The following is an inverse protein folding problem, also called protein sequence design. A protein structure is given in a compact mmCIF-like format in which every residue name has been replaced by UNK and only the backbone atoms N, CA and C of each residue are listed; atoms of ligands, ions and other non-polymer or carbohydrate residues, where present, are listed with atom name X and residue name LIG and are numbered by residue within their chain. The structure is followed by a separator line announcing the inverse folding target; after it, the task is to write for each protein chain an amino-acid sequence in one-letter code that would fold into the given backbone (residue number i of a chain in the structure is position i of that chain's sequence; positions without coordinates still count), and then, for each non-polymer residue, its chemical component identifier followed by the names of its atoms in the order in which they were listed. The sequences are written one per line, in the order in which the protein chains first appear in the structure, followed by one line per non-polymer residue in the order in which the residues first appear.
data_IF_706034858992
#
_entry.id   IF_706034858992
#
_cell.length_a   1.000
_cell.length_b   1.000
_cell.length_c   1.000
_cell.angle_alpha   90.00
_cell.angle_beta   90.00
_cell.angle_gamma   90.00
#
_symmetry.space_group_name_H-M   'P 1'
#
loop_
_entity.id
_entity.type
_entity.pdbx_description
1 polymer ?
#
# COMPACT_ATOMS: atom_id res chain seq x y z
N UNK A 1 -58.93 4.67 -9.26
CA UNK A 1 -60.59 4.31 -8.58
C UNK A 1 -59.25 4.36 -7.07
N UNK A 2 -60.35 5.39 -6.05
CA UNK A 2 -59.96 5.55 -4.66
C UNK A 2 -58.42 5.75 -4.36
N UNK A 3 -57.79 6.43 -3.72
CA UNK A 3 -58.33 7.70 -2.91
C UNK A 3 -58.72 7.40 -1.29
N UNK A 4 -57.93 7.80 -0.49
CA UNK A 4 -58.07 8.30 0.67
C UNK A 4 -56.78 8.04 1.80
N UNK A 5 -56.47 8.20 2.68
CA UNK A 5 -56.10 10.11 3.43
C UNK A 5 -55.50 9.89 4.24
N UNK A 6 -54.79 10.90 4.81
CA UNK A 6 -54.47 11.99 5.67
C UNK A 6 -54.75 12.03 6.88
N UNK A 7 -53.60 12.03 7.88
CA UNK A 7 -53.73 12.32 9.53
C UNK A 7 -52.69 12.97 9.76
N UNK A 8 -53.19 14.46 10.21
CA UNK A 8 -52.82 15.54 10.54
C UNK A 8 -52.89 15.40 12.26
N UNK A 9 -51.79 16.37 12.53
CA UNK A 9 -51.54 17.22 14.26
C UNK A 9 -51.77 16.21 15.20
N UNK A 10 -50.82 16.90 16.49
CA UNK A 10 -50.69 18.09 17.13
C UNK A 10 -49.50 18.37 17.71
N UNK A 11 -48.98 19.89 17.42
CA UNK A 11 -48.41 20.28 18.71
C UNK A 11 -49.20 20.54 20.47
N UNK A 12 -48.04 20.53 21.34
CA UNK A 12 -48.58 20.99 22.30
C UNK A 12 -47.46 22.03 22.98
N UNK A 13 -47.87 23.31 23.16
CA UNK A 13 -47.48 24.30 23.69
C UNK A 13 -47.49 24.12 25.19
N UNK A 14 -46.28 24.58 25.43
CA UNK A 14 -45.57 25.82 26.71
C UNK A 14 -46.61 26.05 27.52
N UNK A 15 -45.88 26.09 29.05
CA UNK A 15 -45.96 26.77 29.94
C UNK A 15 -44.98 27.14 30.65
N UNK A 16 -44.78 27.98 31.01
CA UNK A 16 -43.42 28.83 32.29
C UNK A 16 -44.60 29.34 33.46
N UNK A 17 -43.91 29.35 34.70
CA UNK A 17 -44.44 30.59 35.35
C UNK A 17 -43.02 30.84 35.72
N UNK A 18 -42.24 32.26 35.91
CA UNK A 18 -42.65 33.38 37.09
C UNK A 18 -41.67 33.12 38.24
N UNK A 19 -40.65 34.28 38.47
CA UNK A 19 -39.92 34.85 39.48
C UNK A 19 -40.66 34.49 40.29
N UNK A 20 -39.83 35.11 41.90
CA UNK A 20 -40.04 35.60 42.78
C UNK A 20 -38.57 35.58 43.21
N UNK A 21 -38.38 36.71 43.28
CA UNK A 21 -37.19 38.23 44.33
C UNK A 21 -37.66 37.94 45.34
N UNK A 22 -36.60 37.53 46.65
CA UNK A 22 -36.83 38.34 47.62
C UNK A 22 -34.81 38.73 48.42
N UNK A 23 -35.41 39.92 48.72
CA UNK A 23 -34.08 40.34 49.13
C UNK A 23 -34.01 40.22 51.03
N UNK A 24 -32.87 39.77 51.06
CA UNK A 24 -32.45 40.47 52.88
C UNK A 24 -31.24 40.18 53.21
N UNK A 25 -30.84 41.59 53.56
CA UNK A 25 -29.73 42.13 54.13
C UNK A 25 -28.70 41.70 55.46
N UNK A 26 -27.51 41.42 55.46
CA UNK A 26 -26.70 41.96 56.44
C UNK A 26 -26.53 40.87 57.70
N UNK A 27 -25.65 40.24 58.17
CA UNK A 27 -24.89 40.54 59.08
C UNK A 27 -23.20 40.55 59.11
N UNK A 28 -22.48 41.65 59.49
CA UNK A 28 -20.75 41.42 59.35
C UNK A 28 -20.48 40.55 60.91
N UNK A 29 -19.54 39.34 60.57
CA UNK A 29 -18.48 39.03 61.64
C UNK A 29 -17.71 38.99 61.56
N UNK A 30 -16.38 39.68 61.66
CA UNK A 30 -15.31 39.46 61.87
C UNK A 30 -14.59 38.36 62.91
N UNK A 31 -13.69 37.49 62.34
CA UNK A 31 -13.65 36.72 63.09
C UNK A 31 -11.89 36.01 62.76
N UNK A 32 -10.83 36.92 63.29
CA UNK A 32 -9.38 36.37 62.99
C UNK A 32 -9.26 34.72 63.89
N UNK A 33 -8.31 34.15 62.88
CA UNK A 33 -8.21 33.08 63.32
C UNK A 33 -7.11 32.51 62.53
N UNK A 34 -5.49 32.60 63.08
CA UNK A 34 -4.24 32.46 63.01
C UNK A 34 -4.43 30.92 62.57
N UNK A 35 -4.46 30.58 61.32
CA UNK A 35 -4.06 29.06 61.18
C UNK A 35 -2.77 28.72 60.13
N UNK A 36 -2.03 28.13 61.24
CA UNK A 36 -0.49 28.03 60.75
C UNK A 36 -0.40 27.14 59.25
N UNK A 37 -0.46 27.71 58.00
CA UNK A 37 -0.01 26.92 56.73
C UNK A 37 1.33 25.74 57.23
N UNK A 38 0.86 24.65 57.36
CA UNK A 38 1.34 23.33 56.75
C UNK A 38 1.67 23.03 55.51
N UNK A 39 2.84 23.67 54.93
CA UNK A 39 3.59 23.48 53.54
C UNK A 39 3.11 21.78 53.48
N UNK A 40 1.99 21.19 53.16
CA UNK A 40 2.46 19.63 52.32
C UNK A 40 2.59 20.16 51.16
N UNK A 41 3.98 19.75 50.98
CA UNK A 41 4.80 19.37 50.15
C UNK A 41 3.72 17.76 48.95
N UNK A 42 2.88 18.11 47.88
CA UNK A 42 2.83 17.79 47.48
C UNK A 42 3.71 17.10 46.48
N UNK A 43 4.09 16.06 46.64
CA UNK A 43 5.21 15.04 45.47
C UNK A 43 4.26 15.77 44.23
N UNK A 44 5.12 16.55 43.35
CA UNK A 44 4.38 16.75 42.04
C UNK A 44 4.69 15.06 41.21
N UNK A 45 3.48 14.56 41.14
CA UNK A 45 3.42 13.41 40.14
C UNK A 45 4.09 13.73 39.04
N UNK A 46 5.34 13.45 38.78
CA UNK A 46 5.68 13.68 36.97
C UNK A 46 4.66 12.96 36.47
N UNK A 47 4.06 14.16 35.54
CA UNK A 47 3.14 13.65 34.58
C UNK A 47 4.32 12.87 33.53
N UNK A 48 3.84 11.56 33.91
CA UNK A 48 4.14 10.83 32.18
C UNK A 48 3.57 11.23 31.27
N UNK A 49 3.94 12.50 30.15
CA UNK A 49 3.72 12.61 28.87
C UNK A 49 3.63 11.92 28.51
N UNK A 50 2.27 10.81 27.86
CA UNK A 50 2.54 10.05 27.25
C UNK A 50 2.62 10.22 26.05
N UNK A 51 3.04 9.33 25.38
CA UNK A 51 3.61 9.75 23.70
C UNK A 51 2.11 10.21 23.24
N UNK A 52 2.09 11.46 22.35
CA UNK A 52 1.12 11.67 21.64
C UNK A 52 0.43 10.41 20.60
N UNK A 53 -0.52 10.16 20.56
CA UNK A 53 -1.27 9.02 20.28
C UNK A 53 -1.04 9.00 18.57
N UNK A 54 -0.86 10.51 17.87
CA UNK A 54 -0.33 9.99 16.28
C UNK A 54 1.44 9.63 16.26
N UNK A 55 2.01 10.62 17.01
CA UNK A 55 3.35 9.54 17.67
C UNK A 55 3.24 7.77 17.90
N UNK A 56 3.17 7.83 18.66
CA UNK A 56 2.44 6.58 19.02
C UNK A 56 1.94 5.64 17.59
N UNK A 57 0.78 5.77 17.52
CA UNK A 57 0.65 5.10 15.85
C UNK A 57 1.59 4.95 14.81
N UNK A 58 2.20 6.38 14.75
CA UNK A 58 3.61 6.42 13.28
C UNK A 58 4.80 5.08 14.03
N UNK A 59 4.83 5.34 15.07
CA UNK A 59 5.81 4.41 15.72
C UNK A 59 6.16 2.84 15.76
N UNK A 60 4.53 2.43 15.84
CA UNK A 60 3.80 0.93 15.60
C UNK A 60 3.90 0.84 14.07
N UNK A 61 3.41 1.78 13.45
CA UNK A 61 3.66 1.62 11.89
C UNK A 61 5.37 1.39 11.18
N UNK A 62 6.20 2.00 11.94
CA UNK A 62 7.37 2.01 11.47
C UNK A 62 8.09 0.52 11.30
N UNK A 63 7.63 0.73 13.17
CA UNK A 63 7.96 -0.60 13.98
C UNK A 63 7.83 -2.00 12.91
N UNK A 64 6.66 -2.25 12.48
CA UNK A 64 5.75 -3.56 11.35
C UNK A 64 6.86 -3.67 10.30
N UNK A 65 6.72 -1.96 9.88
CA UNK A 65 7.42 -1.79 8.50
C UNK A 65 8.90 -2.40 8.49
N UNK A 66 9.60 -2.34 9.97
CA UNK A 66 10.89 -2.41 9.74
C UNK A 66 10.99 -4.09 9.94
N UNK A 67 10.08 -4.83 10.97
CA UNK A 67 10.07 -5.94 10.86
C UNK A 67 9.44 -6.67 9.04
N UNK A 68 8.87 -6.26 9.01
CA UNK A 68 8.77 -6.46 7.04
C UNK A 68 9.80 -6.66 6.55
N UNK A 69 10.45 -5.84 6.53
CA UNK A 69 11.89 -5.54 5.46
C UNK A 69 12.69 -6.58 6.01
N UNK A 70 12.70 -6.96 7.61
CA UNK A 70 13.67 -7.92 8.55
C UNK A 70 13.61 -8.88 7.91
N UNK A 71 12.08 -9.67 7.61
CA UNK A 71 11.45 -10.60 6.90
C UNK A 71 11.67 -11.38 5.79
N UNK A 72 12.08 -10.20 5.08
CA UNK A 72 11.76 -9.86 3.02
C UNK A 72 13.33 -10.61 3.34
N UNK A 73 14.22 -10.07 4.18
CA UNK A 73 15.73 -10.46 4.40
C UNK A 73 16.69 -9.44 4.41
N UNK A 74 15.96 -8.14 4.94
CA UNK A 74 16.77 -7.07 5.78
C UNK A 74 17.72 -6.40 4.76
N UNK A 75 19.14 -6.17 5.10
CA UNK A 75 19.68 -5.55 3.90
C UNK A 75 19.83 -6.77 2.80
N UNK A 76 19.92 -7.55 2.41
CA UNK A 76 20.19 -8.34 1.22
C UNK A 76 18.59 -8.04 0.47
N UNK A 77 17.40 -7.89 0.85
CA UNK A 77 16.35 -7.24 0.47
C UNK A 77 16.56 -5.71 -0.17
N UNK A 78 17.18 -4.71 1.00
CA UNK A 78 17.05 -3.47 0.17
C UNK A 78 18.21 -3.08 -0.64
N UNK A 79 19.11 -3.90 -0.60
CA UNK A 79 20.30 -3.65 -1.68
C UNK A 79 19.87 -4.56 -2.93
N UNK A 80 18.28 -5.06 -3.45
CA UNK A 80 18.76 -5.40 -4.60
C UNK A 80 18.62 -4.67 -6.19
N UNK A 81 19.71 -5.37 -6.85
CA UNK A 81 19.72 -4.45 -7.78
C UNK A 81 19.28 -4.75 -9.21
N UNK A 82 18.65 -6.12 -9.32
CA UNK A 82 18.59 -6.99 -10.27
C UNK A 82 17.74 -8.09 -9.87
N UNK A 83 16.64 -8.05 -10.47
CA UNK A 83 15.97 -9.15 -10.55
C UNK A 83 15.30 -10.30 -11.72
N UNK A 84 16.21 -11.71 -12.06
CA UNK A 84 15.48 -12.39 -13.17
C UNK A 84 14.41 -12.99 -12.64
N UNK A 85 13.19 -13.38 -13.23
CA UNK A 85 12.51 -14.58 -13.23
C UNK A 85 11.70 -15.03 -14.19
N UNK A 86 11.48 -16.36 -13.79
CA UNK A 86 10.22 -16.79 -15.16
C UNK A 86 9.61 -17.40 -14.41
N UNK A 87 8.42 -17.88 -14.80
CA UNK A 87 7.42 -18.50 -14.70
C UNK A 87 6.08 -18.29 -15.84
N UNK A 88 4.97 -18.68 -15.66
CA UNK A 88 3.73 -18.56 -15.96
C UNK A 88 2.85 -17.63 -15.32
N UNK A 89 2.54 -16.72 -16.79
CA UNK A 89 0.80 -15.47 -16.27
C UNK A 89 -0.13 -16.23 -16.85
N UNK A 90 -1.51 -16.25 -15.73
CA UNK A 90 -2.74 -16.13 -16.55
C UNK A 90 -3.21 -14.57 -16.80
N UNK A 91 -4.10 -14.41 -16.98
CA UNK A 91 -5.04 -13.43 -17.05
C UNK A 91 -6.56 -13.83 -17.01
N UNK A 92 -7.63 -12.76 -16.80
CA UNK A 92 -9.05 -12.62 -16.45
C UNK A 92 -9.46 -11.52 -16.87
N UNK A 93 -10.69 -11.97 -17.49
CA UNK A 93 -11.54 -10.26 -17.85
C UNK A 93 -13.09 -10.78 -16.95
N UNK A 94 -13.31 -9.59 -15.88
CA UNK A 94 -13.96 -9.87 -15.23
C UNK A 94 -14.35 -11.08 -14.34
N UNK A 95 -13.14 -11.12 -13.84
CA UNK A 95 -12.64 -12.33 -12.68
C UNK A 95 -12.88 -13.74 -13.40
N UNK A 96 -13.28 -13.66 -14.87
CA UNK A 96 -13.34 -15.30 -15.27
C UNK A 96 -11.55 -15.41 -16.44
N UNK A 97 -11.29 -16.79 -16.25
CA UNK A 97 -9.93 -16.87 -17.23
C UNK A 97 -9.95 -15.90 -18.54
N UNK A 98 -9.29 -15.76 -19.06
CA UNK A 98 -9.25 -15.40 -20.62
C UNK A 98 -8.02 -16.38 -21.59
N UNK A 99 -6.78 -16.91 -20.39
CA UNK A 99 -5.53 -17.27 -21.08
C UNK A 99 -5.63 -18.72 -20.29
N UNK A 100 -4.73 -19.83 -21.54
CA UNK A 100 -4.73 -21.16 -21.12
C UNK A 100 -3.41 -20.82 -20.35
N UNK A 101 -2.71 -19.63 -19.43
CA UNK A 101 -1.69 -19.28 -19.17
C UNK A 101 0.03 -19.10 -20.42
N UNK A 102 0.59 -18.20 -20.12
CA UNK A 102 1.97 -17.57 -21.10
C UNK A 102 3.13 -17.73 -20.62
N UNK A 103 4.28 -18.99 -21.03
CA UNK A 103 5.39 -18.73 -20.15
C UNK A 103 5.97 -17.25 -20.26
N UNK A 104 6.23 -16.67 -19.21
CA UNK A 104 7.33 -15.36 -19.41
C UNK A 104 8.13 -15.35 -18.83
N UNK A 105 9.38 -14.68 -19.01
CA UNK A 105 10.85 -14.28 -18.31
C UNK A 105 10.78 -12.84 -18.30
N UNK A 106 11.17 -12.34 -17.16
CA UNK A 106 11.18 -10.73 -17.09
C UNK A 106 12.73 -10.57 -16.00
N UNK A 107 13.18 -9.45 -16.69
CA UNK A 107 14.51 -9.24 -16.47
C UNK A 107 14.12 -7.48 -15.66
N UNK A 108 14.17 -7.58 -14.51
CA UNK A 108 14.38 -6.10 -14.11
C UNK A 108 15.05 -5.52 -13.41
N UNK A 109 15.31 -4.19 -13.63
CA UNK A 109 16.88 -3.41 -13.01
C UNK A 109 16.56 -2.26 -12.17
N UNK A 110 16.45 -2.22 -10.75
CA UNK A 110 16.05 -0.79 -10.26
C UNK A 110 16.72 0.47 -10.48
N UNK A 111 16.34 1.52 -10.21
CA UNK A 111 14.57 1.50 -10.27
C UNK A 111 13.74 1.25 -11.44
N UNK A 112 13.81 0.98 -12.58
CA UNK A 112 13.02 1.85 -13.66
C UNK A 112 13.14 0.72 -14.93
N UNK A 113 13.89 0.11 -14.92
CA UNK A 113 13.84 -0.77 -16.53
C UNK A 113 13.43 -2.21 -15.90
N UNK A 114 13.15 -2.63 -17.33
CA UNK A 114 12.07 -3.92 -17.17
C UNK A 114 11.97 -4.41 -18.56
N UNK A 115 11.92 -5.70 -18.54
CA UNK A 115 12.07 -6.42 -19.48
C UNK A 115 11.25 -7.69 -19.19
N UNK A 116 9.53 -8.12 -20.34
CA UNK A 116 9.61 -9.24 -20.41
C UNK A 116 9.13 -9.75 -21.34
N UNK A 117 9.89 -11.02 -21.53
CA UNK A 117 9.91 -11.96 -22.32
C UNK A 117 8.49 -12.79 -22.24
N UNK A 118 7.80 -12.85 -23.45
CA UNK A 118 6.26 -13.88 -23.60
C UNK A 118 6.64 -14.68 -24.79
N UNK A 119 6.01 -15.94 -24.72
CA UNK A 119 6.15 -17.04 -25.83
C UNK A 119 7.16 -17.99 -25.16
N UNK A 120 6.95 -19.12 -25.82
CA UNK A 120 7.96 -20.56 -25.76
C UNK A 120 9.55 -19.84 -26.24
N UNK A 121 9.23 -19.20 -27.67
CA UNK A 121 10.58 -18.29 -28.72
C UNK A 121 10.68 -17.03 -28.13
N UNK A 122 10.21 -16.74 -27.02
CA UNK A 122 10.78 -15.00 -26.26
C UNK A 122 10.47 -14.03 -27.74
N UNK A 123 9.71 -14.02 -28.41
CA UNK A 123 9.51 -13.75 -29.66
C UNK A 123 8.28 -12.24 -29.24
N UNK A 124 8.12 -11.97 -28.09
CA UNK A 124 7.44 -11.17 -28.24
C UNK A 124 8.04 -10.37 -26.51
N UNK A 125 8.36 -9.26 -27.06
CA UNK A 125 9.03 -8.60 -25.69
C UNK A 125 8.34 -7.35 -25.46
N UNK A 126 8.13 -6.88 -24.13
CA UNK A 126 7.69 -5.35 -23.58
C UNK A 126 9.43 -4.72 -22.93
N UNK A 127 9.52 -3.78 -23.11
CA UNK A 127 10.36 -3.20 -22.44
C UNK A 127 10.17 -1.81 -22.07
N UNK A 128 10.38 -1.30 -20.37
CA UNK A 128 10.36 -0.36 -20.04
C UNK A 128 11.58 0.45 -19.76
N UNK A 129 11.45 1.40 -20.25
CA UNK A 129 13.15 2.09 -19.59
C UNK A 129 12.71 3.87 -18.94
N UNK A 130 12.28 3.61 -17.89
CA UNK A 130 11.75 5.17 -16.99
C UNK A 130 10.55 5.35 -17.10
N UNK A 131 10.16 5.94 -17.97
CA UNK A 131 8.65 6.28 -18.97
C UNK A 131 8.10 6.02 -19.97
N UNK A 132 9.04 5.17 -20.91
CA UNK A 132 8.98 4.60 -21.87
C UNK A 132 8.62 3.48 -22.18
N UNK A 133 8.38 3.13 -22.87
CA UNK A 133 7.45 1.14 -22.91
C UNK A 133 7.49 1.05 -24.50
N UNK A 134 8.01 -0.02 -24.69
CA UNK A 134 8.65 -0.52 -26.25
C UNK A 134 7.88 -1.93 -25.85
N UNK A 135 7.21 -2.04 -27.30
CA UNK A 135 6.90 -3.60 -27.68
C UNK A 135 7.86 -4.26 -28.61
N UNK A 136 8.56 -5.27 -29.02
CA UNK A 136 9.51 -6.14 -29.72
C UNK A 136 8.75 -7.41 -30.19
N UNK A 137 8.57 -7.22 -31.58
CA UNK A 137 7.86 -8.39 -31.87
C UNK A 137 8.71 -8.83 -33.27
N UNK A 138 8.44 -10.14 -34.30
CA UNK A 138 8.73 -9.96 -35.53
C UNK A 138 8.63 -9.16 -36.37
N UNK A 139 7.80 -8.63 -35.94
CA UNK A 139 7.14 -7.13 -36.71
C UNK A 139 8.45 -5.66 -36.89
N UNK A 140 9.30 -5.92 -35.78
CA UNK A 140 10.15 -4.84 -35.65
C UNK A 140 9.81 -4.48 -34.08
N UNK A 141 10.06 -3.24 -33.71
CA UNK A 141 10.33 -2.22 -32.72
C UNK A 141 9.12 -1.47 -32.47
N UNK A 142 8.17 -1.33 -32.04
CA UNK A 142 7.35 -0.09 -31.83
C UNK A 142 6.93 0.34 -30.34
N UNK A 143 6.82 1.80 -30.59
CA UNK A 143 6.29 2.42 -28.61
C UNK A 143 4.88 1.55 -28.49
N UNK A 144 4.91 1.21 -27.26
CA UNK A 144 3.75 0.88 -26.77
C UNK A 144 2.86 2.42 -26.38
N UNK A 145 1.06 2.05 -26.10
CA UNK A 145 0.39 2.94 -26.37
C UNK A 145 0.60 3.78 -24.96
N UNK A 146 0.77 5.31 -25.33
CA UNK A 146 0.41 5.73 -23.94
C UNK A 146 -0.35 5.66 -22.47
N UNK A 147 -1.59 4.91 -22.95
CA UNK A 147 -2.33 4.21 -21.70
C UNK A 147 -1.32 3.28 -20.98
N UNK A 148 -0.91 2.11 -21.58
CA UNK A 148 0.03 0.95 -21.42
C UNK A 148 1.22 1.06 -20.74
N UNK A 149 1.48 2.11 -21.08
CA UNK A 149 3.33 3.13 -20.53
C UNK A 149 2.90 3.51 -19.34
N UNK A 150 1.37 4.26 -19.12
CA UNK A 150 0.86 5.48 -17.82
C UNK A 150 0.54 4.06 -16.94
N UNK A 151 -0.08 2.73 -17.29
CA UNK A 151 -0.66 1.86 -16.15
C UNK A 151 0.27 0.99 -15.65
N UNK A 152 1.24 1.00 -16.61
CA UNK A 152 2.97 0.34 -16.16
C UNK A 152 3.48 1.06 -15.53
N UNK A 153 3.94 2.44 -15.03
CA UNK A 153 4.62 3.49 -14.37
C UNK A 153 3.55 3.69 -13.23
N UNK A 154 2.35 3.88 -13.06
CA UNK A 154 1.39 3.73 -12.17
C UNK A 154 1.59 2.59 -11.23
N UNK A 155 1.63 1.27 -11.86
CA UNK A 155 2.10 0.48 -11.28
C UNK A 155 3.13 0.12 -10.55
N UNK A 156 4.07 0.33 -11.12
CA UNK A 156 5.25 0.15 -10.65
C UNK A 156 5.63 1.38 -9.50
N UNK A 157 4.88 2.31 -9.42
CA UNK A 157 5.40 3.53 -9.04
C UNK A 157 4.51 3.08 -7.11
N UNK A 158 3.35 2.25 -7.17
CA UNK A 158 3.07 1.56 -6.53
C UNK A 158 3.24 0.30 -5.48
N UNK A 159 4.17 -0.23 -6.31
CA UNK A 159 4.92 -1.45 -5.74
C UNK A 159 5.57 -1.48 -4.79
N UNK A 160 5.83 -2.65 -4.20
CA UNK A 160 6.06 -3.27 -2.76
C UNK A 160 7.43 -3.10 -2.52
N UNK A 161 7.83 -3.01 -4.03
CA UNK A 161 9.59 -2.72 -3.97
C UNK A 161 9.64 -1.14 -3.79
N UNK A 162 8.98 -0.59 -4.68
CA UNK A 162 9.25 0.82 -4.51
C UNK A 162 8.66 1.36 -3.72
N UNK A 163 7.84 1.33 -2.87
CA UNK A 163 7.29 1.73 -1.55
C UNK A 163 8.43 1.17 -0.50
N UNK A 164 8.24 0.46 0.15
CA UNK A 164 9.37 -0.12 0.56
C UNK A 164 11.18 0.60 0.38
N UNK A 165 11.33 0.33 -0.25
CA UNK A 165 13.21 0.70 -0.73
C UNK A 165 13.04 2.16 -1.03
N UNK A 166 12.31 2.66 -2.06
CA UNK A 166 12.27 4.29 -2.39
C UNK A 166 11.37 5.49 -1.36
N UNK A 167 9.58 5.68 -1.46
CA UNK A 167 9.16 5.90 -1.05
C UNK A 167 9.51 6.39 1.00
N UNK A 168 9.87 5.24 1.58
CA UNK A 168 10.38 5.07 2.75
C UNK A 168 11.41 6.11 3.09
N UNK A 169 12.61 6.45 1.91
CA UNK A 169 13.58 7.12 2.20
C UNK A 169 13.55 8.54 1.57
N UNK A 170 12.28 8.83 1.00
CA UNK A 170 11.56 10.14 0.91
C UNK A 170 11.45 11.12 2.10
N UNK A 171 11.80 12.37 1.36
CA UNK A 171 10.95 13.64 2.89
C UNK A 171 9.39 13.46 2.65
N UNK A 172 8.65 13.70 3.75
CA UNK A 172 7.34 14.24 4.00
C UNK A 172 6.72 12.94 3.54
N UNK A 173 7.22 11.63 3.92
CA UNK A 173 6.41 10.11 4.30
C UNK A 173 5.91 10.27 5.18
N UNK A 174 4.50 9.79 5.55
CA UNK A 174 3.68 9.13 6.99
C UNK A 174 3.04 8.58 6.82
N UNK A 175 3.36 7.49 8.12
CA UNK A 175 3.37 5.92 8.47
C UNK A 175 1.96 5.83 9.18
N UNK A 176 0.92 5.37 8.95
CA UNK A 176 -0.38 5.11 9.82
C UNK A 176 -0.44 3.64 9.75
N UNK A 177 -0.58 3.36 11.24
CA UNK A 177 -1.10 1.98 11.54
C UNK A 177 -2.46 1.62 11.61
N UNK A 178 -2.88 1.27 10.92
CA UNK A 178 -4.99 1.12 10.51
C UNK A 178 -5.27 0.36 11.75
N UNK A 179 -4.63 -0.85 12.27
CA UNK A 179 -4.97 -2.39 13.18
C UNK A 179 -4.92 -3.39 12.61
N UNK A 180 -5.05 -4.73 13.40
CA UNK A 180 -5.51 -6.16 12.98
C UNK A 180 -6.59 -6.33 11.90
N UNK A 181 -6.48 -6.74 11.22
CA UNK A 181 -7.38 -7.22 9.79
C UNK A 181 -7.38 -8.48 9.79
N UNK A 182 -7.83 -9.20 8.79
CA UNK A 182 -7.75 -10.54 8.28
C UNK A 182 -7.77 -10.51 6.04
N UNK A 183 -6.42 -10.93 5.78
CA UNK A 183 -6.26 -10.99 4.58
C UNK A 183 -6.05 -12.20 3.82
N UNK A 184 -6.28 -12.60 2.96
CA UNK A 184 -6.07 -14.19 2.23
C UNK A 184 -6.54 -15.18 3.51
N UNK A 185 -7.37 -15.05 3.92
CA UNK A 185 -7.46 -16.23 5.50
C UNK A 185 -6.33 -16.02 6.66
N UNK A 186 -5.87 -15.15 6.54
CA UNK A 186 -4.39 -15.19 7.35
C UNK A 186 -4.86 -13.72 8.29
N UNK A 187 -4.43 -13.49 9.64
CA UNK A 187 -4.24 -12.41 10.37
C UNK A 187 -2.85 -11.42 10.12
N UNK A 188 -3.52 -10.21 9.95
CA UNK A 188 -2.58 -9.32 9.37
C UNK A 188 -2.09 -8.27 10.27
N UNK A 189 -1.17 -7.26 10.01
CA UNK A 189 -1.15 -5.97 10.43
C UNK A 189 -1.72 -5.02 9.30
N UNK A 190 -2.26 -3.96 9.51
CA UNK A 190 -2.00 -3.21 8.55
C UNK A 190 -1.79 -1.94 8.75
N UNK A 191 -1.02 -1.51 7.71
CA UNK A 191 0.29 0.13 7.62
C UNK A 191 -0.38 0.54 6.34
N UNK A 192 -0.67 2.00 6.34
CA UNK A 192 -0.73 2.72 5.05
C UNK A 192 0.29 3.45 5.02
N UNK A 193 1.06 3.63 4.10
CA UNK A 193 2.29 4.13 3.77
C UNK A 193 1.72 5.51 2.38
N UNK A 194 1.72 6.48 2.97
CA UNK A 194 1.99 7.83 2.34
C UNK A 194 2.87 8.90 1.84
N UNK A 195 3.08 8.95 0.55
CA UNK A 195 3.92 10.11 0.27
C UNK A 195 3.81 11.27 0.38
N UNK A 196 4.23 12.53 -0.05
CA UNK A 196 3.96 14.24 0.57
C UNK A 196 3.25 14.31 -1.14
N UNK A 197 2.80 13.90 -1.88
CA UNK A 197 1.93 13.94 -2.86
C UNK A 197 0.35 13.56 -2.31
N UNK A 198 0.49 13.20 -0.88
CA UNK A 198 -1.03 12.34 -0.36
C UNK A 198 -1.68 11.23 -0.71
N UNK A 199 -0.34 10.40 -1.82
CA UNK A 199 -0.33 9.42 -2.59
C UNK A 199 -0.35 8.11 -0.90
N UNK A 200 -1.43 6.88 -1.14
CA UNK A 200 -1.41 6.14 -0.34
C UNK A 200 -1.04 4.88 -0.88
N UNK A 201 -0.53 3.85 -0.04
CA UNK A 201 -0.61 2.08 -0.21
C UNK A 201 -0.59 1.71 1.16
N UNK A 202 -1.84 0.86 1.14
CA UNK A 202 -2.02 -0.27 2.50
C UNK A 202 -1.12 -1.46 2.10
N UNK A 203 -0.25 -1.31 2.81
CA UNK A 203 0.21 -2.67 2.96
C UNK A 203 -0.04 -3.64 4.45
N UNK A 204 -0.55 -4.85 3.92
CA UNK A 204 -1.07 -6.31 4.93
C UNK A 204 0.34 -7.06 5.43
N UNK A 205 0.79 -6.78 6.47
CA UNK A 205 1.78 -8.26 7.24
C UNK A 205 0.77 -9.10 7.98
N UNK A 206 1.31 -10.64 7.74
CA UNK A 206 1.09 -11.69 8.09
C UNK A 206 1.08 -11.19 9.71
N UNK A 207 0.81 -11.26 10.86
CA UNK A 207 1.17 -11.27 12.28
C UNK A 207 2.06 -12.08 12.62
N UNK A 208 2.32 -13.08 11.96
CA UNK A 208 3.43 -14.52 12.72
C UNK A 208 4.82 -14.28 12.20
N UNK A 209 4.69 -14.20 10.60
CA UNK A 209 5.95 -13.92 9.89
C UNK A 209 6.48 -12.81 9.72
N UNK A 210 5.54 -11.65 9.57
CA UNK A 210 5.48 -10.30 8.86
C UNK A 210 5.89 -10.24 7.77
N UNK A 211 5.71 -11.47 6.70
CA UNK A 211 5.88 -11.06 5.05
C UNK A 211 4.54 -10.25 4.85
N UNK A 212 4.63 -9.67 3.78
CA UNK A 212 4.04 -8.61 3.08
C UNK A 212 2.50 -9.90 2.63
N UNK A 213 1.26 -10.04 2.84
CA UNK A 213 0.19 -10.55 2.21
C UNK A 213 -0.64 -9.89 1.22
N UNK A 214 -0.68 -8.51 1.47
CA UNK A 214 -1.32 -7.71 0.34
C UNK A 214 -1.29 -6.77 -0.02
N UNK A 215 -1.07 -5.79 -0.53
CA UNK A 215 -1.28 -4.25 -0.85
C UNK A 215 -1.89 -4.08 -1.55
N UNK A 216 -2.64 -2.70 -1.63
CA UNK A 216 -3.41 -1.89 -1.81
C UNK A 216 -3.40 -0.48 -2.33
N UNK A 217 -3.89 0.05 -3.29
CA UNK A 217 -3.56 1.50 -3.58
C UNK A 217 -5.09 1.61 -4.59
N UNK A 218 -5.36 2.93 -4.25
CA UNK A 218 -6.15 3.83 -4.98
C UNK A 218 -5.88 4.69 -5.92
N UNK A 219 -6.68 5.21 -7.07
CA UNK A 219 -6.12 6.08 -8.19
C UNK A 219 -7.54 6.41 -8.47
N UNK A 220 -7.27 7.89 -9.16
CA UNK A 220 -8.25 8.20 -9.82
C UNK A 220 -7.92 8.15 -11.44
N UNK A 221 -9.28 8.11 -12.22
CA UNK A 221 -8.62 8.01 -13.73
C UNK A 221 -9.02 9.48 -13.98
N UNK A 222 -7.80 9.76 -14.87
CA UNK A 222 -7.71 11.23 -15.31
C UNK A 222 -8.65 11.78 -16.55
N UNK A 223 -9.23 10.83 -16.71
CA UNK A 223 -10.28 11.11 -18.01
C UNK A 223 -12.04 10.91 -17.50
N UNK A 224 -12.11 9.85 -17.03
CA UNK A 224 -13.74 9.82 -16.35
C UNK A 224 -13.58 10.15 -14.57
N UNK A 225 -12.45 10.39 -14.22
CA UNK A 225 -12.46 10.61 -12.11
C UNK A 225 -12.89 9.39 -11.70
N UNK A 226 -13.41 8.34 -11.95
CA UNK A 226 -13.67 7.67 -11.17
C UNK A 226 -12.51 7.16 -10.47
N UNK A 227 -12.83 6.17 -9.16
CA UNK A 227 -11.94 6.05 -8.25
C UNK A 227 -11.39 4.45 -8.42
N UNK A 228 -10.84 4.28 -8.56
CA UNK A 228 -10.28 2.42 -8.83
C UNK A 228 -9.25 2.03 -7.72
N UNK A 229 -9.33 0.89 -7.76
CA UNK A 229 -8.52 0.23 -6.23
C UNK A 229 -7.78 -1.34 -7.09
N UNK A 230 -6.26 -1.02 -7.00
CA UNK A 230 -5.67 -2.30 -7.63
C UNK A 230 -5.55 -2.67 -6.20
N UNK A 231 -5.60 -4.11 -6.28
CA UNK A 231 -4.64 -4.67 -5.30
C UNK A 231 -4.16 -5.84 -5.62
N UNK A 232 -2.68 -6.15 -4.61
CA UNK A 232 -1.88 -7.03 -4.92
C UNK A 232 -1.77 -8.29 -3.50
N UNK A 233 -2.16 -9.76 -3.78
CA UNK A 233 -1.57 -10.53 -2.90
C UNK A 233 -0.52 -11.35 -3.37
N UNK A 234 0.25 -11.45 -2.12
CA UNK A 234 1.33 -12.35 -2.56
C UNK A 234 1.29 -13.47 -1.40
N UNK A 235 1.85 -14.95 -2.06
CA UNK A 235 1.95 -15.98 -1.35
C UNK A 235 2.96 -16.73 -2.16
N UNK A 236 2.83 -17.90 -0.92
CA UNK A 236 4.08 -18.95 -1.68
C UNK A 236 5.98 -18.69 -1.22
N UNK A 237 6.02 -17.97 -0.44
CA UNK A 237 7.35 -17.17 -0.33
C UNK A 237 8.24 -18.67 -0.41
N UNK A 238 9.66 -18.19 -0.38
CA UNK A 238 10.68 -18.88 -0.83
C UNK A 238 11.25 -18.28 -0.50
N UNK A 239 12.57 -19.02 0.43
CA UNK A 239 14.39 -17.98 0.09
C UNK A 239 15.09 -18.32 -0.34
N UNK A 240 15.60 -17.19 -1.49
CA UNK A 240 16.49 -17.21 -2.40
C UNK A 240 17.24 -16.08 -2.28
N UNK A 241 18.65 -16.71 -2.14
CA UNK A 241 19.86 -15.72 -1.78
C UNK A 241 19.52 -14.96 -0.68
N UNK A 242 18.88 -15.25 0.49
CA UNK A 242 18.87 -14.58 1.67
C UNK A 242 17.82 -13.62 1.58
N UNK A 243 16.76 -13.94 0.52
CA UNK A 243 15.52 -13.00 0.36
C UNK A 243 14.10 -13.96 0.30
N UNK A 244 13.10 -13.90 0.63
CA UNK A 244 12.04 -13.78 0.90
C UNK A 244 11.36 -13.56 -0.70
N UNK A 245 10.55 -14.57 -1.43
CA UNK A 245 10.34 -13.68 -2.74
C UNK A 245 9.15 -14.54 -2.79
N UNK A 246 7.77 -13.49 -3.25
CA UNK A 246 6.79 -14.87 -3.20
C UNK A 246 6.90 -15.04 -5.01
N UNK A 247 6.12 -16.70 -4.71
CA UNK A 247 5.87 -17.32 -6.02
C UNK A 247 4.69 -17.30 -6.22
N UNK A 248 3.81 -16.99 -6.09
CA UNK A 248 2.07 -16.53 -6.20
C UNK A 248 1.78 -15.21 -6.02
N UNK A 249 1.96 -14.62 -7.02
CA UNK A 249 1.20 -12.81 -6.90
C UNK A 249 0.05 -12.45 -7.70
N UNK A 250 -1.36 -12.24 -7.43
CA UNK A 250 -2.36 -12.03 -7.95
C UNK A 250 -3.10 -11.08 -8.10
N UNK A 251 -3.44 -10.18 -9.06
CA UNK A 251 -3.74 -9.12 -8.76
C UNK A 251 -5.07 -8.70 -9.09
N UNK A 252 -6.29 -7.89 -8.89
CA UNK A 252 -7.45 -7.23 -8.50
C UNK A 252 -7.21 -5.75 -9.07
N UNK A 253 -8.29 -5.89 -9.86
CA UNK A 253 -9.10 -4.13 -10.53
C UNK A 253 -10.71 -4.13 -9.79
N UNK A 254 -10.51 -3.28 -9.32
CA UNK A 254 -11.90 -3.02 -8.29
C UNK A 254 -12.69 -4.83 -8.06
N UNK A 255 -11.80 -5.47 -7.59
CA UNK A 255 -12.30 -6.75 -6.87
C UNK A 255 -12.03 -7.59 -7.62
N UNK A 256 -12.12 -7.23 -9.00
CA UNK A 256 -12.08 -8.73 -10.30
C UNK A 256 -10.58 -8.26 -10.39
N UNK A 257 -10.72 -10.12 -10.33
CA UNK A 257 -9.09 -10.69 -10.72
C UNK A 257 -8.92 -10.67 -11.78
N UNK A 258 -7.44 -9.88 -12.07
CA UNK A 258 -7.26 -9.43 -13.57
C UNK A 258 -5.79 -10.37 -13.88
N UNK A 259 -5.11 -10.99 -13.48
CA UNK A 259 -3.92 -11.51 -13.33
C UNK A 259 -3.22 -12.42 -12.61
N UNK A 260 -2.77 -13.69 -12.83
CA UNK A 260 -2.44 -14.18 -11.90
C UNK A 260 -0.90 -14.66 -12.49
N UNK A 261 -0.07 -15.03 -11.28
CA UNK A 261 1.64 -15.30 -11.70
C UNK A 261 1.94 -15.85 -11.12
N UNK A 262 2.73 -17.60 -11.46
CA UNK A 262 3.62 -18.05 -10.88
C UNK A 262 4.75 -18.18 -10.72
N UNK A 263 5.98 -17.96 -9.89
CA UNK A 263 7.28 -18.18 -10.60
C UNK A 263 7.72 -19.53 -10.58
N UNK A 264 8.58 -20.18 -11.62
CA UNK A 264 8.93 -21.20 -11.18
C UNK A 264 10.74 -21.24 -10.58
N UNK A 265 11.71 -19.87 -11.41
CA UNK A 265 12.52 -19.54 -10.76
C UNK A 265 12.92 -17.95 -10.27
N UNK A 266 13.75 -17.69 -9.29
CA UNK A 266 14.00 -15.84 -9.26
C UNK A 266 15.28 -15.95 -8.68
N UNK A 267 16.53 -15.32 -9.77
CA UNK A 267 17.37 -14.70 -9.11
C UNK A 267 17.51 -13.15 -8.88
N UNK A 268 18.80 -12.88 -8.19
CA UNK A 268 18.89 -11.69 -7.74
C UNK A 268 20.16 -11.11 -7.59
N UNK A 269 20.31 -10.06 -8.35
CA UNK A 269 21.68 -9.06 -8.73
C UNK A 269 22.88 -9.99 -8.91
N UNK A 270 21.97 -10.23 -10.75
CA UNK A 270 22.91 -11.04 -11.68
C UNK A 270 23.47 -9.84 -12.62
N UNK A 271 23.94 -8.92 -12.36
CA UNK A 271 24.27 -7.97 -13.11
C UNK A 271 23.75 -7.98 -14.11
N UNK A 272 22.63 -7.37 -14.57
CA UNK A 272 22.09 -7.26 -15.93
C UNK A 272 22.46 -6.11 -16.64
N UNK A 273 22.88 -6.52 -17.89
CA UNK A 273 23.41 -5.55 -18.67
C UNK A 273 22.68 -4.46 -19.00
N UNK A 274 22.67 -3.47 -18.99
CA UNK A 274 22.13 -2.09 -19.50
C UNK A 274 21.53 -1.96 -21.27
N UNK A 275 22.46 -3.15 -21.60
CA UNK A 275 22.32 -3.51 -23.24
C UNK A 275 20.62 -4.26 -23.18
N UNK A 276 20.36 -4.94 -22.16
CA UNK A 276 19.03 -5.64 -22.27
C UNK A 276 17.93 -4.73 -22.48
N UNK A 277 17.60 -3.77 -21.62
CA UNK A 277 16.82 -2.90 -21.65
C UNK A 277 16.61 -1.81 -23.12
N UNK A 278 17.26 -2.15 -23.81
CA UNK A 278 17.75 -1.17 -25.45
C UNK A 278 16.46 -1.79 -26.66
N UNK A 279 15.55 -0.95 -26.99
CA UNK A 279 14.56 -1.20 -27.05
C UNK A 279 15.32 -1.42 -28.80
N UNK A 280 16.30 -1.03 -28.88
CA UNK A 280 17.01 -0.98 -30.56
C UNK A 280 17.34 -2.15 -30.81
N UNK A 281 17.53 -2.84 -29.65
CA UNK A 281 18.48 -4.46 -29.87
C UNK A 281 17.12 -5.10 -30.49
N UNK A 282 16.75 -5.63 -31.53
CA UNK A 282 16.10 -6.43 -31.60
C UNK A 282 16.76 -7.84 -31.16
N UNK A 283 16.04 -8.88 -30.41
CA UNK A 283 16.38 -10.20 -29.88
C UNK A 283 16.92 -10.80 -30.77
N UNK A 284 18.15 -10.71 -30.81
CA UNK A 284 19.27 -11.93 -31.98
C UNK A 284 19.34 -12.80 -30.45
N UNK A 285 18.79 -13.88 -29.65
CA UNK A 285 19.86 -15.00 -29.01
C UNK A 285 20.06 -14.33 -27.51
N UNK A 286 19.70 -14.31 -26.64
CA UNK A 286 19.75 -14.47 -25.44
C UNK A 286 21.04 -15.40 -24.77
N UNK A 287 22.28 -15.66 -24.63
CA UNK A 287 22.93 -16.48 -25.14
C UNK A 287 22.64 -17.52 -23.87
N UNK A 288 22.54 -18.71 -24.74
CA UNK A 288 22.51 -20.18 -24.63
C UNK A 288 23.73 -20.60 -23.35
N UNK A 289 23.04 -20.45 -22.01
CA UNK A 289 24.07 -21.18 -21.17
C UNK A 289 24.27 -22.91 -21.21
#
# INVERSE_FOLDING_TARGET
MKVTRIGRLQAATIVQPASNQGTMKHLLALLLLLSVALAQSNPTAASSQGIPVDQENARKAKALIDQAIQALGGNAYLNIQDISQEGRTYSFHLGQPNSVGTIFWRFYKFPDKDRIEITKKRDIVAVFNGDQGYEITYKGTRKQDAKDVSDYVRRRHYSLDWVLRKWLKEPGVALFYEGPAVAGEKPVEQVTVMNASNEGVTLYFDSNTHLPVKKTFSWRDPTDKQRNVEDEVYDNYRLIQGIEAPFSVTRYYNGDMENQRFLTSVSFNQNLSDSLFDASVTSKAAPKK
#
